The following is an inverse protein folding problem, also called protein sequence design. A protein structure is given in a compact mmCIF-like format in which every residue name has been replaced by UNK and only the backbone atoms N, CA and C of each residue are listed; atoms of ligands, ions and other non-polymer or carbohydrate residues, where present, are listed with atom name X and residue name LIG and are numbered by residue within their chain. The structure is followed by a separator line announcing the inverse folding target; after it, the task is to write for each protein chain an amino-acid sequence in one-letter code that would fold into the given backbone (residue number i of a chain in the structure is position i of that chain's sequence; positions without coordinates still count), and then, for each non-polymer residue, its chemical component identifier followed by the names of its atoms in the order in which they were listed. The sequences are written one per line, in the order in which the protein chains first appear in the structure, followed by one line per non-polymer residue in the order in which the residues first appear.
data_IF_930304258605
#
_entry.id   IF_930304258605
#
_cell.length_a   1.000
_cell.length_b   1.000
_cell.length_c   1.000
_cell.angle_alpha   90.00
_cell.angle_beta   90.00
_cell.angle_gamma   90.00
#
_symmetry.space_group_name_H-M   'P 1'
#
loop_
_entity.id
_entity.type
_entity.pdbx_description
1 polymer ?
#
# COMPACT_ATOMS: atom_id res chain seq x y z
N UNK A 1 -4.88 4.98 -34.35
CA UNK A 1 -5.14 4.01 -33.30
C UNK A 1 -4.21 3.46 -32.21
N UNK A 2 -2.66 3.31 -32.78
CA UNK A 2 -1.68 2.66 -32.01
C UNK A 2 -1.38 3.58 -30.99
N UNK A 3 -1.09 4.57 -31.96
CA UNK A 3 -0.62 5.72 -30.82
C UNK A 3 -1.27 6.46 -29.70
N UNK A 4 -2.74 6.35 -30.32
CA UNK A 4 -4.00 6.68 -28.93
C UNK A 4 -3.83 5.84 -27.74
N UNK A 5 -3.57 4.28 -28.20
CA UNK A 5 -3.68 4.01 -27.24
C UNK A 5 -2.61 3.76 -26.08
N UNK A 6 -1.03 3.94 -26.72
CA UNK A 6 0.04 4.10 -26.39
C UNK A 6 0.24 4.98 -25.57
N UNK A 7 -0.50 6.52 -26.03
CA UNK A 7 -0.80 7.79 -25.45
C UNK A 7 -1.38 7.38 -23.61
N UNK A 8 -2.85 7.26 -23.95
CA UNK A 8 -3.37 6.43 -22.94
C UNK A 8 -2.44 5.34 -22.10
N UNK A 9 -1.92 4.60 -22.38
CA UNK A 9 -0.94 3.74 -21.51
C UNK A 9 0.12 4.31 -20.92
N UNK A 10 0.34 4.90 -21.27
CA UNK A 10 1.51 6.43 -20.69
C UNK A 10 0.68 6.66 -19.78
N UNK A 11 -0.53 7.63 -19.69
CA UNK A 11 -0.90 8.08 -18.93
C UNK A 11 -1.52 7.42 -17.86
N UNK A 12 -2.00 6.48 -17.60
CA UNK A 12 -2.37 4.90 -16.86
C UNK A 12 -1.09 5.58 -15.33
N UNK A 13 -0.15 5.17 -15.59
CA UNK A 13 0.54 5.03 -14.48
C UNK A 13 1.01 6.85 -14.04
N UNK A 14 1.19 7.56 -14.96
CA UNK A 14 1.13 8.95 -14.38
C UNK A 14 -0.20 9.70 -13.73
N UNK A 15 -1.47 9.16 -14.42
CA UNK A 15 -2.49 9.43 -12.99
C UNK A 15 -2.24 8.66 -12.14
N UNK A 16 -2.06 7.28 -12.12
CA UNK A 16 -2.03 6.57 -10.38
C UNK A 16 -1.31 6.74 -9.57
N UNK A 17 0.16 7.38 -9.92
CA UNK A 17 1.04 7.47 -9.46
C UNK A 17 0.74 9.43 -8.97
N UNK A 18 0.14 9.82 -9.76
CA UNK A 18 -0.45 11.57 -9.24
C UNK A 18 -1.16 11.60 -8.07
N UNK A 19 -2.97 10.15 -8.01
CA UNK A 19 -3.25 9.98 -7.07
C UNK A 19 -2.74 9.47 -5.96
N UNK A 20 -2.40 8.37 -6.05
CA UNK A 20 -1.07 7.99 -4.81
C UNK A 20 -0.88 9.13 -3.66
N UNK A 21 0.29 9.72 -4.43
CA UNK A 21 0.93 10.65 -4.21
C UNK A 21 0.17 11.74 -3.56
N UNK A 22 -1.33 11.83 -4.19
CA UNK A 22 -2.18 12.96 -3.51
C UNK A 22 -2.98 12.20 -2.15
N UNK A 23 -3.23 11.33 -2.17
CA UNK A 23 -3.58 10.65 -1.11
C UNK A 23 -2.56 10.33 0.42
N UNK A 24 -1.05 9.93 -0.06
CA UNK A 24 0.03 10.14 0.96
C UNK A 24 0.06 11.54 1.62
N UNK A 25 -0.14 12.57 0.85
CA UNK A 25 -0.37 14.09 1.13
C UNK A 25 -1.60 14.55 2.25
N UNK A 26 -1.88 14.34 1.71
CA UNK A 26 -3.60 13.99 2.67
C UNK A 26 -3.64 13.43 3.80
N UNK A 27 -2.89 11.75 4.26
CA UNK A 27 -2.95 11.21 5.02
C UNK A 27 -1.66 11.85 6.02
N UNK A 28 -0.50 12.15 5.44
CA UNK A 28 0.42 12.68 6.03
C UNK A 28 0.26 14.23 7.10
N UNK A 29 -1.24 14.70 7.04
CA UNK A 29 -1.73 15.66 8.25
C UNK A 29 -1.82 14.39 9.46
N UNK A 30 -2.23 13.54 9.42
CA UNK A 30 -2.63 12.68 10.52
C UNK A 30 -0.99 12.44 11.15
N UNK A 31 -1.33 12.51 12.61
CA UNK A 31 0.00 12.07 13.20
C UNK A 31 0.26 11.10 13.15
N UNK A 32 1.57 10.58 13.49
CA UNK A 32 2.58 9.31 13.09
C UNK A 32 1.26 7.92 13.13
N UNK A 33 1.05 8.24 14.43
CA UNK A 33 0.03 7.37 16.05
C UNK A 33 -0.98 6.91 14.97
N UNK A 34 -1.75 7.76 14.27
CA UNK A 34 -3.08 7.42 13.93
C UNK A 34 -2.59 7.43 12.56
N UNK A 35 -1.79 7.58 11.35
CA UNK A 35 -1.57 6.81 10.53
C UNK A 35 -1.08 5.62 10.64
N UNK A 36 -0.28 4.75 11.51
CA UNK A 36 0.16 3.68 12.10
C UNK A 36 -1.33 2.83 12.12
N UNK A 37 -2.11 3.24 12.78
CA UNK A 37 -3.53 2.45 13.08
C UNK A 37 -4.34 1.89 11.62
N UNK A 38 -3.90 2.71 10.61
CA UNK A 38 -4.58 2.49 9.19
C UNK A 38 -3.52 1.67 8.66
N UNK A 39 -2.52 0.83 9.11
CA UNK A 39 -1.61 -0.02 8.37
C UNK A 39 -1.19 -1.37 9.39
N UNK A 40 -1.87 -1.05 10.05
CA UNK A 40 -1.76 -2.73 11.30
C UNK A 40 -3.11 -3.33 11.52
N UNK A 41 -3.02 -4.78 11.20
CA UNK A 41 -4.44 -5.39 10.85
C UNK A 41 -4.71 -5.63 12.58
N UNK A 42 -3.62 -5.69 13.29
CA UNK A 42 -3.98 -6.14 14.92
C UNK A 42 -3.02 -5.46 15.14
N UNK A 43 -4.16 -4.32 16.40
CA UNK A 43 -4.05 -3.50 17.61
C UNK A 43 -2.55 -4.00 18.62
N UNK A 44 -1.59 -3.76 18.76
CA UNK A 44 -0.75 -5.17 19.78
C UNK A 44 -0.98 -4.37 20.96
N UNK A 45 -1.26 -5.57 21.80
CA UNK A 45 -1.95 -4.73 23.45
C UNK A 45 -0.76 -4.55 24.41
N UNK A 46 0.20 -4.11 23.44
CA UNK A 46 1.44 -3.60 24.21
C UNK A 46 2.05 -2.40 23.88
N UNK A 47 2.22 -1.64 24.40
CA UNK A 47 2.58 0.18 23.79
C UNK A 47 4.34 -0.07 23.19
N UNK A 48 4.83 -0.99 23.49
CA UNK A 48 6.42 -1.47 23.07
C UNK A 48 5.99 -1.65 21.81
N UNK A 49 5.25 -2.41 21.28
CA UNK A 49 4.66 -3.04 20.08
C UNK A 49 4.20 -1.50 19.03
N UNK A 50 3.83 -0.48 19.13
CA UNK A 50 3.65 0.18 18.74
C UNK A 50 4.66 1.09 18.03
N UNK A 51 5.67 1.41 19.27
CA UNK A 51 6.95 1.52 18.84
C UNK A 51 7.87 1.04 17.72
N UNK A 52 7.90 -0.44 18.13
CA UNK A 52 8.91 -1.16 17.20
C UNK A 52 7.71 -1.52 15.72
N UNK A 53 6.79 -1.31 15.58
CA UNK A 53 6.04 -1.19 14.09
C UNK A 53 6.38 0.02 13.45
N UNK A 54 6.20 1.52 13.87
CA UNK A 54 6.57 2.55 13.89
C UNK A 54 7.83 2.44 12.99
N UNK A 55 8.88 2.42 13.74
CA UNK A 55 10.52 2.24 13.61
C UNK A 55 10.32 1.39 12.85
N UNK A 56 10.13 -0.34 12.58
CA UNK A 56 10.07 -1.15 11.57
C UNK A 56 9.40 -0.55 10.06
N UNK A 57 8.44 -0.29 9.95
CA UNK A 57 7.65 0.42 8.82
C UNK A 57 8.19 2.13 8.24
N UNK A 58 9.07 2.37 9.20
CA UNK A 58 9.81 4.20 8.77
C UNK A 58 8.30 5.02 8.86
N UNK A 59 7.43 4.72 9.90
CA UNK A 59 6.45 5.42 10.10
C UNK A 59 6.16 7.03 10.14
N UNK A 60 7.70 7.13 11.01
CA UNK A 60 8.14 8.54 11.02
C UNK A 60 9.45 9.27 10.27
N UNK A 61 10.04 8.56 9.02
CA UNK A 61 10.40 8.99 7.71
C UNK A 61 9.99 9.73 6.89
N UNK A 62 10.55 10.38 6.58
CA UNK A 62 10.06 11.41 5.39
C UNK A 62 9.35 10.70 4.40
N UNK A 63 8.25 11.79 3.65
CA UNK A 63 7.21 11.39 3.07
C UNK A 63 7.58 10.45 1.69
N UNK A 64 8.48 10.87 1.10
CA UNK A 64 9.24 9.92 0.35
C UNK A 64 9.94 8.80 0.14
N UNK A 65 10.30 8.54 1.84
CA UNK A 65 10.47 7.05 1.73
C UNK A 65 9.57 5.86 2.58
N UNK A 66 8.55 6.95 2.62
CA UNK A 66 7.45 6.29 3.03
C UNK A 66 6.71 5.81 1.69
N UNK A 67 6.61 6.28 0.90
CA UNK A 67 6.27 6.45 -0.16
C UNK A 67 6.87 5.26 -1.02
N UNK A 68 7.77 5.24 -1.54
CA UNK A 68 8.86 4.10 -1.75
C UNK A 68 8.77 2.70 -0.77
N UNK A 69 8.80 2.60 0.08
CA UNK A 69 8.91 1.79 0.72
C UNK A 69 7.35 1.23 0.79
N UNK A 70 6.66 1.74 0.82
CA UNK A 70 4.76 1.12 0.22
C UNK A 70 4.72 0.84 -1.07
N UNK A 71 5.76 1.51 -2.01
CA UNK A 71 5.67 0.83 -3.41
C UNK A 71 6.48 -0.27 -3.41
N UNK A 72 7.66 -0.21 -3.01
CA UNK A 72 8.69 -1.50 -3.35
C UNK A 72 8.74 -2.61 -2.14
N UNK A 73 8.29 -2.12 -0.93
CA UNK A 73 8.09 -3.23 0.10
C UNK A 73 9.50 -2.66 0.68
N UNK A 74 9.73 -3.11 2.46
CA UNK A 74 11.09 -3.11 3.38
C UNK A 74 11.71 -4.36 3.73
N UNK A 75 12.88 -4.07 3.03
CA UNK A 75 13.87 -5.13 3.11
C UNK A 75 14.14 -5.24 4.79
N UNK A 76 13.85 -6.41 5.31
CA UNK A 76 14.06 -7.17 6.72
C UNK A 76 15.50 -7.25 6.44
N UNK A 77 16.22 -7.21 7.78
CA UNK A 77 17.94 -7.82 7.80
C UNK A 77 18.04 -9.00 7.59
N UNK A 78 16.55 -10.07 7.57
CA UNK A 78 16.80 -11.06 6.93
C UNK A 78 17.05 -11.48 5.37
N UNK A 79 17.02 -10.64 4.76
CA UNK A 79 17.30 -10.12 3.12
C UNK A 79 15.61 -11.10 2.45
N UNK A 80 14.58 -10.87 3.42
CA UNK A 80 13.26 -10.98 2.99
C UNK A 80 12.72 -9.43 3.17
N UNK A 81 11.65 -9.60 1.75
CA UNK A 81 10.97 -8.36 2.01
C UNK A 81 9.24 -8.02 1.73
N UNK A 82 9.11 -7.43 2.46
CA UNK A 82 7.47 -7.31 3.54
C UNK A 82 7.10 -6.17 2.79
N UNK A 83 5.48 -6.53 2.38
CA UNK A 83 5.17 -5.56 1.98
C UNK A 83 5.30 -4.81 0.12
N UNK A 84 4.93 -4.29 -0.60
CA UNK A 84 5.00 -3.24 -1.57
C UNK A 84 4.00 -3.80 -2.36
N UNK A 85 3.00 -2.67 -2.93
CA UNK A 85 2.36 -3.12 -3.79
C UNK A 85 2.19 -3.54 -4.90
N UNK A 86 3.91 -2.68 -5.43
CA UNK A 86 4.23 -3.81 -7.11
C UNK A 86 4.72 -4.97 -6.89
N UNK A 87 4.53 -5.67 -5.43
CA UNK A 87 4.99 -7.19 -5.12
C UNK A 87 3.28 -7.67 -5.19
N UNK A 88 2.25 -7.17 -5.25
CA UNK A 88 0.93 -7.81 -5.17
C UNK A 88 0.79 -8.29 -3.47
N UNK A 89 1.08 -7.02 -3.12
CA UNK A 89 0.86 -6.98 -1.47
C UNK A 89 -0.01 -6.07 -1.36
N UNK A 90 -1.38 -5.76 -1.77
CA UNK A 90 -2.64 -4.86 -1.66
C UNK A 90 -2.79 -4.54 0.05
N UNK A 91 -2.51 -5.23 1.11
CA UNK A 91 -3.00 -5.29 2.45
C UNK A 91 -3.85 -6.10 2.86
N UNK A 92 -4.40 -5.61 4.31
CA UNK A 92 -5.16 -6.28 4.75
C UNK A 92 -6.67 -5.79 4.71
N UNK A 93 -7.95 -6.37 4.40
CA UNK A 93 -8.93 -5.70 4.61
C UNK A 93 -9.63 -6.07 6.45
N UNK A 94 -10.29 -5.60 6.46
CA UNK A 94 -10.38 -5.70 8.45
C UNK A 94 -11.69 -6.10 8.10
N UNK A 95 -12.87 -5.50 6.99
CA UNK A 95 -14.10 -5.87 7.16
C UNK A 95 -14.11 -7.31 6.39
N UNK A 96 -13.72 -6.93 5.55
CA UNK A 96 -13.13 -8.69 4.76
C UNK A 96 -13.00 -9.64 5.64
N UNK A 97 -12.12 -9.37 6.31
CA UNK A 97 -11.20 -10.35 7.14
C UNK A 97 -10.26 -11.09 6.48
N UNK A 98 -9.30 -10.70 5.52
CA UNK A 98 -8.66 -11.41 4.32
C UNK A 98 -7.74 -10.77 3.69
N UNK A 99 -6.82 -10.82 3.05
CA UNK A 99 -6.00 -10.04 2.22
C UNK A 99 -6.70 -9.91 0.68
N UNK A 100 -6.48 -8.45 0.68
CA UNK A 100 -6.74 -7.51 -0.31
C UNK A 100 -6.84 -8.57 -1.85
N UNK A 101 -5.17 -8.92 -2.09
CA UNK A 101 -5.14 -9.50 -3.32
C UNK A 101 -5.41 -10.80 -3.38
N UNK A 102 -6.42 -11.85 -2.32
CA UNK A 102 -7.05 -12.62 -2.50
C UNK A 102 -8.39 -12.73 -2.82
N UNK A 103 -8.95 -11.52 -1.71
CA UNK A 103 -10.15 -11.06 -2.65
C UNK A 103 -10.12 -11.13 -3.97
N UNK A 104 -9.62 -10.17 -4.29
CA UNK A 104 -9.54 -9.86 -6.13
C UNK A 104 -9.24 -11.03 -6.38
N UNK A 105 -7.99 -11.49 -6.42
CA UNK A 105 -7.84 -13.12 -7.42
C UNK A 105 -9.40 -13.92 -7.32
N UNK A 106 -10.04 -13.68 -6.08
CA UNK A 106 -11.45 -14.79 -6.15
C UNK A 106 -12.45 -14.03 -7.12
N UNK A 107 -12.46 -12.52 -7.03
CA UNK A 107 -13.94 -11.99 -7.69
C UNK A 107 -13.34 -11.32 -9.04
N UNK A 108 -12.08 -11.57 -9.47
CA UNK A 108 -11.52 -11.01 -11.11
C UNK A 108 -11.69 -11.73 -11.95
N UNK A 109 -12.33 -12.72 -12.12
CA UNK A 109 -12.57 -14.12 -13.16
C UNK A 109 -14.19 -13.81 -13.45
N UNK A 110 -15.09 -13.44 -12.46
CA UNK A 110 -16.37 -13.15 -12.61
C UNK A 110 -16.44 -11.93 -13.32
N UNK A 111 -15.52 -11.21 -13.02
CA UNK A 111 -15.90 -9.35 -13.98
C UNK A 111 -15.53 -9.10 -15.01
N UNK A 112 -14.03 -10.44 -15.52
CA UNK A 112 -14.18 -10.67 -16.96
C UNK A 112 -15.09 -11.29 -17.76
N UNK A 113 -16.09 -12.31 -16.93
CA UNK A 113 -17.12 -12.77 -18.20
C UNK A 113 -18.22 -11.65 -17.97
N UNK A 114 -18.18 -10.16 -17.53
CA UNK A 114 -19.60 -9.86 -17.68
C UNK A 114 -18.64 -8.79 -18.74
N UNK A 115 -17.79 -9.02 -19.21
CA UNK A 115 -17.11 -7.69 -19.62
C UNK A 115 -17.28 -7.86 -21.35
#
# INVERSE_FOLDING_TARGET
MANYIIRRLLMVPLLLVGTTVLIFLIISILSPTERSALWMPDIPRNENAWDSAIRKYCLDCPLHIQYWNWLMGVEEGDGSITGGILRGNFGYSRSGHQYIGEMIARRFPATIELA
#
